data_IF_926382806607
#
_entry.id   IF_926382806607
#
_cell.length_a   1.000
_cell.length_b   1.000
_cell.length_c   1.000
_cell.angle_alpha   90.00
_cell.angle_beta   90.00
_cell.angle_gamma   90.00
#
_symmetry.space_group_name_H-M   'P 1'
#
loop_
_entity.id
_entity.type
_entity.pdbx_description
1 polymer ?
#
# COMPACT_ATOMS: atom_id res chain seq x y z
N UNK A 1 -3.63 -0.39 38.92
CA UNK A 1 -3.55 0.15 37.45
C UNK A 1 -3.14 -0.97 36.69
N UNK A 2 -4.24 -1.58 35.54
CA UNK A 2 -3.79 -2.49 34.49
C UNK A 2 -2.73 -1.78 33.68
N UNK A 3 -2.04 -2.42 33.59
CA UNK A 3 -0.76 -1.72 32.54
C UNK A 3 -1.48 -2.17 31.12
N UNK A 4 -1.50 -1.29 29.95
CA UNK A 4 -2.19 -1.73 29.11
C UNK A 4 -1.53 -2.49 28.25
N UNK A 5 -2.27 -3.54 27.26
CA UNK A 5 -1.81 -4.14 26.94
C UNK A 5 -1.15 -3.98 25.19
N UNK A 6 -0.38 -4.75 24.78
CA UNK A 6 0.37 -4.07 23.80
C UNK A 6 -0.16 -4.47 22.26
N UNK A 7 -0.86 -5.33 22.81
CA UNK A 7 -1.31 -6.11 21.01
C UNK A 7 -3.47 -6.33 21.25
N UNK A 8 -3.84 -5.35 21.76
CA UNK A 8 -5.47 -5.40 22.32
C UNK A 8 -6.05 -6.25 21.11
N UNK A 9 -6.94 -6.89 20.82
CA UNK A 9 -7.35 -7.75 19.81
C UNK A 9 -6.84 -7.88 18.52
N UNK A 10 -5.47 -8.11 18.47
CA UNK A 10 -4.41 -8.20 17.39
C UNK A 10 -4.90 -9.84 16.89
N UNK A 11 -5.59 -10.33 15.32
CA UNK A 11 -5.42 -11.53 15.04
C UNK A 11 -3.74 -12.03 14.54
N UNK A 12 -3.67 -13.04 14.80
CA UNK A 12 -1.94 -13.52 14.74
C UNK A 12 -1.85 -14.54 14.22
N UNK A 13 -1.41 -15.45 13.22
CA UNK A 13 -0.91 -16.87 12.89
C UNK A 13 0.52 -17.09 13.52
N UNK A 14 0.56 -17.88 14.23
CA UNK A 14 1.99 -18.57 14.84
C UNK A 14 2.33 -19.47 13.88
N UNK A 15 3.06 -19.44 13.19
CA UNK A 15 3.69 -20.71 13.25
C UNK A 15 4.84 -21.38 13.42
N UNK A 16 5.06 -22.65 13.60
CA UNK A 16 5.81 -23.56 14.80
C UNK A 16 6.59 -24.52 13.70
N UNK A 17 7.83 -24.55 13.41
CA UNK A 17 8.43 -25.06 12.46
C UNK A 17 9.30 -26.11 14.17
N UNK A 18 9.80 -27.97 12.73
CA UNK A 18 10.53 -28.57 13.47
C UNK A 18 12.08 -28.30 13.71
N UNK A 19 11.84 -27.73 14.80
CA UNK A 19 13.04 -27.26 15.40
C UNK A 19 13.20 -27.83 17.44
N UNK A 20 14.16 -28.39 17.94
CA UNK A 20 14.25 -28.35 19.41
C UNK A 20 13.54 -27.08 20.20
N UNK A 21 13.60 -26.29 20.03
CA UNK A 21 13.32 -24.96 20.04
C UNK A 21 11.73 -24.81 19.90
N UNK A 22 11.00 -25.82 19.40
CA UNK A 22 9.86 -25.44 19.26
C UNK A 22 8.88 -25.43 20.72
N UNK A 23 9.72 -26.02 21.82
CA UNK A 23 9.20 -25.84 23.31
C UNK A 23 8.45 -24.70 23.82
N UNK A 24 9.03 -23.75 23.47
CA UNK A 24 9.76 -21.98 23.66
C UNK A 24 8.59 -21.67 22.77
N UNK A 25 7.99 -22.02 21.85
CA UNK A 25 6.42 -21.40 21.14
C UNK A 25 5.41 -21.50 22.18
N UNK A 26 4.92 -22.45 23.07
CA UNK A 26 4.19 -22.51 24.31
C UNK A 26 4.70 -21.30 25.04
N UNK A 27 5.87 -20.18 25.73
CA UNK A 27 5.67 -19.08 26.34
C UNK A 27 5.37 -18.35 25.69
N UNK A 28 6.04 -18.27 24.54
CA UNK A 28 6.15 -17.16 23.50
C UNK A 28 3.93 -17.06 23.20
N UNK A 29 3.41 -17.94 22.76
CA UNK A 29 1.74 -18.15 22.57
C UNK A 29 1.39 -16.86 23.97
N UNK A 30 1.69 -17.81 24.89
CA UNK A 30 1.15 -16.74 26.15
C UNK A 30 1.69 -15.35 26.30
N UNK A 31 2.96 -14.98 26.44
CA UNK A 31 3.09 -13.98 26.03
C UNK A 31 2.18 -13.11 25.06
N UNK A 32 2.05 -13.64 23.73
CA UNK A 32 1.41 -12.73 23.07
C UNK A 32 -0.38 -12.66 23.48
N UNK A 33 -0.55 -13.76 24.11
CA UNK A 33 -2.20 -13.73 24.64
C UNK A 33 -2.43 -12.85 25.47
N UNK A 34 -1.00 -12.75 26.74
CA UNK A 34 -1.50 -11.89 27.28
C UNK A 34 -1.24 -10.52 27.00
N UNK A 35 -0.39 -10.37 26.21
CA UNK A 35 -0.63 -8.83 25.79
C UNK A 35 -1.93 -8.53 24.86
N UNK A 36 -2.95 -9.50 24.83
CA UNK A 36 -4.19 -9.23 24.27
C UNK A 36 -4.44 -9.81 22.71
N UNK A 37 -3.35 -10.34 21.75
CA UNK A 37 -3.65 -11.24 20.35
C UNK A 37 -4.74 -12.12 21.20
N UNK A 38 -5.39 -12.39 20.01
CA UNK A 38 -5.75 -13.90 19.52
C UNK A 38 -5.40 -14.56 18.23
N UNK A 39 -4.34 -15.31 18.87
CA UNK A 39 -3.19 -16.42 18.11
C UNK A 39 -4.22 -17.40 17.70
N UNK A 40 -3.94 -17.50 16.79
CA UNK A 40 -4.03 -19.28 15.70
C UNK A 40 -3.10 -19.79 15.61
N UNK A 41 -2.70 -21.14 15.83
CA UNK A 41 -1.27 -21.50 15.20
C UNK A 41 -1.50 -22.73 14.16
N UNK A 42 -0.44 -22.55 13.37
CA UNK A 42 -0.08 -23.85 13.04
C UNK A 42 0.88 -24.19 13.12
N UNK A 43 1.41 -25.61 12.75
CA UNK A 43 2.50 -26.68 12.67
C UNK A 43 2.94 -26.78 11.37
N UNK A 44 3.92 -27.43 11.37
CA UNK A 44 4.48 -28.10 10.69
C UNK A 44 4.53 -29.68 10.85
N UNK A 45 4.21 -30.68 10.44
CA UNK A 45 4.61 -31.88 10.58
C UNK A 45 5.56 -32.43 11.27
N UNK A 46 6.97 -31.93 11.03
CA UNK A 46 8.33 -31.87 11.81
C UNK A 46 8.01 -31.15 12.80
N UNK A 47 7.31 -30.39 13.47
CA UNK A 47 6.78 -29.96 14.90
C UNK A 47 6.50 -30.42 16.13
N UNK A 48 5.45 -31.36 15.44
CA UNK A 48 4.61 -32.15 16.17
C UNK A 48 5.53 -33.63 16.35
N UNK A 49 6.67 -33.47 16.36
CA UNK A 49 7.80 -34.72 16.76
C UNK A 49 8.89 -33.88 17.80
N UNK A 50 8.59 -32.44 18.31
CA UNK A 50 9.19 -32.23 19.68
C UNK A 50 8.38 -31.57 20.70
N UNK A 51 6.35 -31.55 20.32
CA UNK A 51 5.68 -31.21 21.22
C UNK A 51 4.76 -31.12 20.51
N UNK A 52 3.45 -31.40 21.24
CA UNK A 52 2.33 -31.91 20.72
C UNK A 52 1.23 -30.51 20.41
N UNK A 53 0.27 -30.82 19.44
CA UNK A 53 -0.51 -30.01 18.88
C UNK A 53 -1.77 -29.54 19.89
N UNK A 54 -1.87 -30.49 20.99
CA UNK A 54 -2.75 -30.39 21.72
C UNK A 54 -2.40 -29.22 23.13
N UNK A 55 -0.83 -29.42 23.17
CA UNK A 55 -0.47 -27.91 24.50
C UNK A 55 -1.13 -26.71 23.65
N UNK A 56 -0.80 -26.32 22.58
CA UNK A 56 -1.19 -25.04 21.78
C UNK A 56 -2.25 -25.05 22.17
N UNK A 57 -3.46 -25.74 21.38
CA UNK A 57 -5.24 -26.18 21.60
C UNK A 57 -5.68 -25.69 23.20
N UNK A 58 -4.90 -26.27 23.87
CA UNK A 58 -5.44 -25.58 25.42
C UNK A 58 -4.56 -23.54 25.71
N UNK A 59 -3.83 -23.65 25.37
CA UNK A 59 -3.06 -22.44 25.61
C UNK A 59 -3.69 -21.15 25.03
N UNK A 60 -4.05 -21.29 23.19
CA UNK A 60 -4.75 -20.43 22.13
C UNK A 60 -6.28 -20.66 22.11
N UNK A 61 -6.73 -21.49 22.99
CA UNK A 61 -8.40 -21.96 23.02
C UNK A 61 -8.78 -21.95 21.64
N UNK A 62 -8.00 -22.46 20.60
CA UNK A 62 -7.99 -22.72 19.23
C UNK A 62 -7.54 -23.76 18.60
N UNK A 63 -8.49 -24.29 18.05
CA UNK A 63 -7.98 -25.83 16.77
C UNK A 63 -6.66 -25.03 16.50
N UNK A 64 -5.77 -26.08 16.43
CA UNK A 64 -3.87 -26.07 16.01
C UNK A 64 -4.35 -26.29 14.33
N UNK A 65 -3.92 -26.24 13.78
CA UNK A 65 -4.02 -26.01 11.91
C UNK A 65 -2.83 -26.69 11.70
N UNK A 66 -2.77 -28.03 11.55
CA UNK A 66 -1.60 -29.04 10.62
C UNK A 66 -1.33 -29.32 9.41
N UNK A 67 -2.90 -29.63 8.27
CA UNK A 67 -2.85 -29.79 7.27
C UNK A 67 -3.61 -29.16 6.34
N UNK A 68 -3.10 -29.23 5.05
CA UNK A 68 -3.90 -28.39 4.29
C UNK A 68 -4.86 -29.09 3.59
N UNK A 69 -5.08 -30.28 3.89
CA UNK A 69 -6.37 -31.19 3.40
C UNK A 69 -7.06 -31.94 4.28
N UNK A 70 -7.45 -30.61 5.73
CA UNK A 70 -8.25 -31.34 7.20
C UNK A 70 -9.70 -30.83 6.19
N UNK A 71 -10.56 -32.25 6.36
CA UNK A 71 -11.92 -32.47 6.34
C UNK A 71 -13.03 -31.81 7.30
N UNK A 72 -12.44 -30.25 8.17
CA UNK A 72 -13.55 -29.76 8.86
C UNK A 72 -12.55 -28.34 8.57
N UNK A 73 -11.69 -27.94 7.74
CA UNK A 73 -11.13 -26.37 8.02
C UNK A 73 -10.48 -26.52 6.49
N UNK A 74 -11.40 -25.91 5.60
CA UNK A 74 -11.60 -25.75 4.19
C UNK A 74 -10.76 -24.61 3.83
N UNK A 75 -9.65 -24.67 2.82
CA UNK A 75 -8.55 -23.35 2.05
C UNK A 75 -8.65 -22.27 3.76
N UNK A 76 -8.01 -22.89 4.80
CA UNK A 76 -7.61 -22.54 5.94
C UNK A 76 -5.81 -21.66 5.13
N UNK A 77 -5.20 -22.58 3.81
CA UNK A 77 -3.96 -21.04 3.30
C UNK A 77 -4.94 -19.95 2.64
N UNK A 78 -5.77 -19.80 2.68
CA UNK A 78 -6.59 -18.53 2.08
C UNK A 78 -6.92 -17.83 3.15
N UNK A 79 -7.92 -18.12 3.84
CA UNK A 79 -8.41 -17.70 5.13
C UNK A 79 -8.11 -16.85 6.06
N UNK A 80 -6.75 -17.49 6.79
CA UNK A 80 -5.74 -17.11 7.76
C UNK A 80 -5.17 -16.03 7.29
N UNK A 81 -4.19 -15.91 6.61
CA UNK A 81 -3.43 -14.77 6.22
C UNK A 81 -4.46 -13.48 5.68
N UNK A 82 -5.63 -13.87 5.14
CA UNK A 82 -6.40 -12.47 4.74
C UNK A 82 -7.30 -11.73 6.13
N UNK A 83 -7.62 -12.55 7.35
CA UNK A 83 -7.89 -12.27 8.67
C UNK A 83 -7.04 -12.35 9.81
N UNK A 84 -5.53 -12.79 9.29
CA UNK A 84 -4.35 -12.29 10.63
C UNK A 84 -4.15 -10.54 9.96
N UNK A 85 -3.79 -10.00 11.59
CA UNK A 85 -2.80 -8.55 11.07
C UNK A 85 -1.57 -8.76 11.48
N UNK A 86 -0.94 -10.38 12.14
CA UNK A 86 0.54 -10.13 11.36
C UNK A 86 0.70 -11.94 11.64
N UNK A 87 1.62 -12.63 11.08
CA UNK A 87 2.12 -13.23 11.06
C UNK A 87 3.50 -13.81 11.47
N UNK A 88 3.58 -14.87 12.60
CA UNK A 88 4.97 -14.97 13.42
C UNK A 88 5.59 -16.66 13.05
N UNK A 89 7.22 -16.67 12.85
CA UNK A 89 7.11 -17.99 12.36
C UNK A 89 8.11 -17.79 13.78
N UNK A 90 7.64 -18.98 14.69
CA UNK A 90 8.82 -18.78 15.68
C UNK A 90 8.82 -20.78 16.22
N UNK A 91 9.47 -21.45 16.32
CA UNK A 91 10.82 -21.42 15.89
C UNK A 91 10.92 -21.22 14.30
N UNK A 92 11.87 -20.95 13.34
CA UNK A 92 11.61 -20.97 12.10
C UNK A 92 13.14 -21.68 11.68
N UNK A 93 13.13 -22.74 10.75
CA UNK A 93 14.04 -23.75 10.65
C UNK A 93 15.23 -23.33 8.99
N UNK A 94 16.10 -23.64 9.29
CA UNK A 94 16.63 -23.37 7.82
C UNK A 94 15.84 -23.86 6.10
N UNK A 95 15.39 -25.04 6.48
CA UNK A 95 14.30 -25.46 5.71
C UNK A 95 12.82 -24.84 5.24
N UNK A 96 13.05 -24.33 6.26
CA UNK A 96 11.64 -23.22 6.45
C UNK A 96 12.07 -21.98 5.60
N UNK A 97 13.01 -21.34 6.25
CA UNK A 97 13.60 -20.45 5.44
C UNK A 97 13.86 -20.38 3.79
N UNK A 98 14.57 -21.36 3.44
CA UNK A 98 14.61 -22.15 2.33
C UNK A 98 13.05 -21.82 1.64
N UNK A 99 12.03 -22.82 2.12
CA UNK A 99 10.98 -22.32 1.24
C UNK A 99 10.10 -21.39 1.35
N UNK A 100 10.31 -20.57 2.09
CA UNK A 100 9.78 -19.06 2.05
C UNK A 100 10.74 -18.51 1.05
N UNK A 101 11.57 -18.68 0.72
CA UNK A 101 12.70 -17.77 -0.15
C UNK A 101 12.53 -18.17 -1.77
N UNK A 102 12.03 -19.42 -1.77
CA UNK A 102 12.06 -20.26 -2.86
C UNK A 102 10.49 -20.05 -3.34
N UNK A 103 9.64 -19.75 -2.69
CA UNK A 103 8.36 -20.29 -2.89
C UNK A 103 7.46 -21.75 -2.68
N UNK A 104 8.12 -22.71 -2.03
CA UNK A 104 8.08 -23.54 -2.05
C UNK A 104 6.65 -23.97 -0.95
N UNK A 105 5.78 -24.61 -1.42
CA UNK A 105 4.30 -24.53 -0.71
C UNK A 105 3.86 -26.10 -0.90
N UNK A 106 4.66 -26.97 0.01
CA UNK A 106 4.56 -28.52 0.33
C UNK A 106 3.89 -28.96 1.93
N UNK A 107 3.53 -27.66 2.28
CA UNK A 107 2.52 -27.71 3.90
C UNK A 107 1.90 -26.62 4.35
N UNK A 108 0.61 -26.73 4.78
CA UNK A 108 0.25 -25.92 5.43
C UNK A 108 0.57 -24.55 5.76
N UNK A 109 1.51 -24.35 6.11
CA UNK A 109 2.23 -23.01 6.90
C UNK A 109 3.14 -22.54 5.84
N UNK A 110 4.15 -23.19 4.76
CA UNK A 110 4.68 -22.67 3.41
C UNK A 110 3.42 -22.03 2.46
N UNK A 111 1.99 -22.90 2.29
CA UNK A 111 1.47 -22.37 1.46
C UNK A 111 0.85 -21.00 1.95
N UNK A 112 0.44 -21.15 3.34
CA UNK A 112 -0.09 -20.13 3.44
C UNK A 112 0.29 -18.52 3.17
N UNK A 113 1.88 -18.84 3.62
CA UNK A 113 2.59 -17.26 3.15
C UNK A 113 2.61 -17.11 1.98
N UNK A 114 2.57 -17.64 1.10
CA UNK A 114 2.33 -17.70 -0.38
C UNK A 114 1.32 -16.50 -0.63
N UNK A 115 0.28 -16.57 0.37
CA UNK A 115 -0.83 -15.55 0.26
C UNK A 115 -1.03 -14.64 1.08
N UNK A 116 -0.04 -14.30 2.11
CA UNK A 116 0.54 -13.61 2.94
C UNK A 116 1.13 -12.18 2.57
N UNK A 117 0.75 -12.04 1.27
CA UNK A 117 1.17 -10.37 0.37
C UNK A 117 1.01 -9.42 1.61
N UNK A 118 -0.16 -8.63 2.31
CA UNK A 118 -0.55 -7.74 2.84
C UNK A 118 -0.16 -7.87 4.02
N UNK A 119 0.29 -9.13 4.84
CA UNK A 119 -0.02 -9.27 6.34
C UNK A 119 1.71 -8.79 6.69
N UNK A 120 2.24 -8.54 7.57
CA UNK A 120 3.89 -8.74 7.92
C UNK A 120 3.79 -9.91 8.54
N UNK A 121 4.33 -10.55 7.91
CA UNK A 121 5.51 -11.43 8.40
C UNK A 121 7.13 -11.61 9.25
N UNK A 122 6.77 -12.05 10.37
CA UNK A 122 8.19 -11.55 11.07
C UNK A 122 8.68 -13.44 11.25
N UNK A 123 9.49 -13.43 11.14
CA UNK A 123 10.46 -15.01 11.45
C UNK A 123 11.65 -14.72 12.28
N UNK A 124 11.37 -15.81 13.28
CA UNK A 124 12.47 -15.71 14.33
C UNK A 124 13.77 -17.38 14.24
N UNK A 125 14.79 -17.61 13.65
CA UNK A 125 15.28 -18.40 13.27
C UNK A 125 15.94 -19.08 14.57
N UNK A 126 15.89 -21.05 14.43
CA UNK A 126 16.61 -21.25 15.54
C UNK A 126 17.25 -22.27 15.01
N UNK A 127 18.44 -22.80 15.06
CA UNK A 127 19.28 -23.81 14.64
C UNK A 127 20.75 -23.65 14.92
N UNK A 128 21.34 -24.64 14.41
CA UNK A 128 23.23 -24.83 15.12
C UNK A 128 23.60 -23.68 14.20
N UNK A 129 24.91 -23.21 14.76
CA UNK A 129 25.43 -22.01 14.51
C UNK A 129 26.25 -22.19 13.02
N UNK A 130 26.61 -23.37 12.85
CA UNK A 130 27.18 -23.93 11.77
C UNK A 130 26.08 -23.66 10.38
N UNK A 131 24.47 -24.09 11.19
CA UNK A 131 23.79 -23.63 9.51
C UNK A 131 23.29 -22.60 9.44
N UNK A 132 23.40 -21.15 10.86
CA UNK A 132 22.86 -20.24 10.36
C UNK A 132 24.19 -19.58 9.60
N UNK A 133 25.41 -19.78 9.61
CA UNK A 133 26.51 -19.29 8.81
C UNK A 133 26.73 -19.87 7.58
N UNK A 134 26.05 -20.47 7.14
CA UNK A 134 26.41 -21.14 6.01
C UNK A 134 25.40 -20.68 4.77
N UNK A 135 26.25 -20.47 3.40
CA UNK A 135 26.04 -19.15 2.47
C UNK A 135 24.70 -19.34 2.29
N UNK A 136 24.18 -20.73 1.92
CA UNK A 136 22.89 -20.76 1.14
C UNK A 136 21.85 -20.30 2.16
N UNK A 137 21.71 -20.26 3.73
CA UNK A 137 20.93 -19.73 4.48
C UNK A 137 21.12 -18.34 4.77
N UNK A 138 22.30 -18.05 4.43
CA UNK A 138 22.25 -16.19 4.92
C UNK A 138 21.81 -16.02 3.61
N UNK A 139 22.12 -16.25 1.94
CA UNK A 139 20.94 -16.19 1.14
C UNK A 139 20.14 -15.77 0.78
N UNK A 140 19.16 -17.51 1.90
CA UNK A 140 17.78 -17.08 1.85
C UNK A 140 17.08 -15.93 2.70
N UNK A 141 17.78 -15.99 3.54
CA UNK A 141 17.64 -14.96 5.16
C UNK A 141 17.46 -13.43 4.10
N UNK A 142 18.53 -13.08 3.22
CA UNK A 142 18.84 -11.88 2.63
C UNK A 142 17.78 -11.44 1.53
N UNK A 143 17.32 -12.59 0.80
CA UNK A 143 16.01 -12.39 0.13
C UNK A 143 15.01 -12.11 0.45
N UNK A 144 14.69 -12.65 1.58
CA UNK A 144 13.33 -12.55 2.63
C UNK A 144 13.25 -11.11 3.09
N UNK A 145 14.62 -10.63 3.48
CA UNK A 145 14.98 -9.32 4.03
C UNK A 145 14.43 -7.96 2.72
N UNK A 146 15.30 -8.58 1.47
CA UNK A 146 14.87 -7.84 0.33
C UNK A 146 13.20 -7.61 0.30
N UNK A 147 12.47 -8.91 0.08
CA UNK A 147 11.04 -8.91 0.26
C UNK A 147 10.29 -8.22 1.53
N UNK A 148 10.71 -8.04 2.39
CA UNK A 148 10.19 -6.63 3.23
C UNK A 148 9.51 -8.15 4.72
N UNK A 149 10.30 -9.41 4.48
CA UNK A 149 10.30 -10.20 5.74
C UNK A 149 11.07 -9.55 6.87
N UNK A 150 10.68 -9.37 7.86
CA UNK A 150 11.25 -9.20 9.01
C UNK A 150 11.71 -10.33 9.74
N UNK A 151 13.25 -10.37 9.48
CA UNK A 151 13.95 -11.81 10.10
C UNK A 151 14.66 -11.07 11.00
N UNK A 152 14.10 -11.68 11.86
CA UNK A 152 15.40 -11.51 13.98
C UNK A 152 16.18 -12.15 14.18
N UNK A 153 17.46 -11.83 13.81
CA UNK A 153 18.87 -12.55 14.14
C UNK A 153 18.93 -13.58 15.42
N UNK A 154 18.96 -14.82 15.09
CA UNK A 154 19.16 -15.70 16.46
C UNK A 154 20.36 -14.93 17.11
N UNK A 155 20.59 -15.32 18.39
CA UNK A 155 21.39 -14.66 19.45
C UNK A 155 22.21 -16.12 19.67
N UNK A 156 23.09 -15.53 20.08
CA UNK A 156 24.18 -16.08 20.70
C UNK A 156 24.14 -17.19 22.05
N UNK A 157 24.44 -18.21 22.64
CA UNK A 157 24.01 -19.08 23.57
C UNK A 157 24.60 -20.57 23.26
N UNK A 158 24.27 -21.20 24.65
CA UNK A 158 24.16 -22.40 24.40
C UNK A 158 23.73 -23.05 23.33
N UNK A 159 23.62 -23.88 22.46
CA UNK A 159 23.12 -24.70 21.62
C UNK A 159 23.24 -26.37 21.82
N UNK A 160 22.05 -26.90 21.58
CA UNK A 160 21.61 -28.26 21.54
C UNK A 160 22.79 -29.31 21.51
N UNK A 161 23.31 -29.24 20.27
CA UNK A 161 24.63 -30.11 19.97
C UNK A 161 25.99 -29.55 21.24
N UNK A 162 25.70 -28.86 22.61
CA UNK A 162 26.44 -28.62 23.66
C UNK A 162 27.66 -27.66 22.77
N UNK A 163 27.30 -26.64 21.60
CA UNK A 163 28.46 -25.75 21.68
C UNK A 163 27.80 -24.66 22.31
N UNK A 164 28.56 -23.35 22.13
CA UNK A 164 27.88 -22.23 22.40
C UNK A 164 28.53 -21.57 21.05
N UNK A 165 26.90 -20.85 20.43
CA UNK A 165 27.45 -19.85 19.00
C UNK A 165 26.28 -19.41 18.95
N UNK A 166 26.03 -18.53 17.68
CA UNK A 166 24.90 -18.03 17.33
C UNK A 166 24.14 -19.22 16.44
N UNK A 167 22.40 -18.96 16.62
CA UNK A 167 21.57 -19.87 16.52
C UNK A 167 20.47 -20.35 17.41
N UNK A 168 20.67 -19.52 18.43
CA UNK A 168 19.28 -19.31 19.39
C UNK A 168 18.33 -18.75 19.29
N UNK A 169 17.18 -19.37 19.13
CA UNK A 169 15.82 -18.39 19.28
C UNK A 169 15.73 -17.26 20.08
N UNK A 170 15.74 -16.20 19.52
CA UNK A 170 15.79 -14.92 20.04
C UNK A 170 14.17 -14.78 21.31
N UNK A 171 14.57 -13.60 22.75
CA UNK A 171 13.55 -13.85 24.03
C UNK A 171 12.30 -13.49 23.36
N UNK A 172 11.70 -14.18 23.69
CA UNK A 172 10.16 -13.63 23.25
C UNK A 172 9.36 -12.35 23.53
N UNK A 173 10.45 -11.13 24.43
CA UNK A 173 10.14 -10.30 24.18
C UNK A 173 10.96 -9.18 23.09
N UNK A 174 11.58 -9.59 22.19
CA UNK A 174 12.13 -9.29 21.31
C UNK A 174 11.31 -9.78 19.96
N UNK A 175 10.84 -10.69 20.04
CA UNK A 175 9.49 -11.44 19.28
C UNK A 175 8.25 -10.44 19.48
N UNK A 176 7.91 -10.14 20.60
CA UNK A 176 6.53 -9.06 20.70
C UNK A 176 6.80 -7.73 20.62
N UNK A 177 8.20 -7.43 20.32
CA UNK A 177 8.85 -5.50 20.28
C UNK A 177 8.87 -5.54 19.08
N UNK A 178 8.99 -6.59 18.24
CA UNK A 178 8.94 -6.78 16.69
C UNK A 178 7.44 -6.58 15.86
N UNK A 179 6.37 -7.41 16.51
CA UNK A 179 4.90 -7.74 16.32
C UNK A 179 4.26 -6.38 16.47
N UNK A 180 4.88 -6.15 17.64
CA UNK A 180 4.00 -4.33 18.09
C UNK A 180 4.51 -3.49 16.90
N UNK A 181 5.73 -3.16 16.61
CA UNK A 181 6.80 -2.47 15.47
C UNK A 181 5.89 -3.13 14.56
N UNK A 182 5.55 -3.97 13.78
CA UNK A 182 5.02 -4.15 12.67
C UNK A 182 3.35 -3.89 12.85
N UNK A 183 2.67 -4.06 13.73
CA UNK A 183 1.17 -3.83 13.41
C UNK A 183 0.84 -2.09 14.25
N UNK A 184 2.01 -1.27 14.35
CA UNK A 184 1.87 0.04 14.33
C UNK A 184 1.51 0.57 13.41
N UNK A 185 0.44 1.58 13.15
CA UNK A 185 -0.05 1.82 11.99
C UNK A 185 1.49 3.01 11.83
N UNK A 186 1.65 2.81 10.64
CA UNK A 186 2.85 4.22 9.88
C UNK A 186 1.93 4.97 10.34
N UNK A 187 2.57 6.67 11.35
CA UNK A 187 2.00 7.59 11.50
C UNK A 187 3.52 7.94 10.45
N UNK A 188 3.90 8.26 9.42
CA UNK A 188 4.57 9.06 9.01
C UNK A 188 4.50 10.21 7.96
N UNK A 189 3.45 10.50 7.85
CA UNK A 189 2.12 11.38 7.92
C UNK A 189 1.47 12.55 9.01
N UNK A 190 2.39 12.37 10.21
CA UNK A 190 1.73 13.01 11.51
C UNK A 190 2.58 14.52 10.78
N UNK A 191 1.68 15.63 11.50
CA UNK A 191 1.74 17.32 10.64
C UNK A 191 1.77 17.30 8.85
N UNK A 192 1.40 16.72 8.39
CA UNK A 192 1.24 16.54 7.21
C UNK A 192 -0.22 16.83 7.15
N UNK A 193 -0.20 17.93 5.52
CA UNK A 193 -1.86 18.04 5.38
C UNK A 193 -2.14 17.96 4.00
N UNK A 194 -2.84 16.98 4.12
CA UNK A 194 -3.03 16.09 2.70
C UNK A 194 -4.62 16.61 2.16
N UNK A 195 -4.54 17.17 0.79
CA UNK A 195 -5.99 17.75 0.39
C UNK A 195 -5.71 16.96 -0.93
N UNK A 196 -7.17 16.12 -0.87
CA UNK A 196 -7.52 14.81 -1.69
C UNK A 196 -8.54 15.50 -2.83
N UNK A 197 -8.73 15.67 -3.91
CA UNK A 197 -9.79 15.37 -5.05
C UNK A 197 -10.39 14.22 -5.36
N UNK A 198 -11.91 14.22 -5.54
CA UNK A 198 -12.20 12.77 -5.13
C UNK A 198 -13.78 12.85 -6.55
N UNK A 199 -14.33 11.36 -7.22
CA UNK A 199 -15.80 11.81 -7.88
C UNK A 199 -15.05 12.31 -9.00
N UNK A 200 -16.68 11.97 -9.79
CA UNK A 200 -16.76 12.77 -10.94
C UNK A 200 -17.38 14.68 -10.54
N UNK A 201 -16.89 15.75 -11.36
CA UNK A 201 -17.64 16.30 -11.51
C UNK A 201 -19.37 15.79 -12.63
N UNK A 202 -20.10 17.34 -12.06
CA UNK A 202 -21.11 16.74 -13.11
C UNK A 202 -21.64 18.74 -13.36
N UNK A 203 -21.74 18.63 -15.02
CA UNK A 203 -21.78 19.66 -15.49
C UNK A 203 -23.30 19.79 -16.26
N UNK A 204 -23.80 21.28 -15.32
CA UNK A 204 -25.76 20.92 -15.60
C UNK A 204 -25.81 21.17 -17.33
N UNK A 205 -26.85 20.40 -17.97
CA UNK A 205 -26.97 21.11 -19.34
C UNK A 205 -28.58 21.47 -19.20
N UNK A 206 -29.56 21.24 -18.30
CA UNK A 206 -30.33 21.32 -17.47
C UNK A 206 -30.43 21.20 -16.25
N UNK A 207 -32.29 21.58 -15.36
CA UNK A 207 -31.97 20.72 -14.25
C UNK A 207 -32.50 19.44 -13.63
N UNK A 208 -32.92 18.50 -14.65
CA UNK A 208 -32.57 17.30 -14.15
C UNK A 208 -31.50 16.92 -15.29
N UNK A 209 -30.99 16.84 -16.08
CA UNK A 209 -29.67 16.00 -16.97
C UNK A 209 -28.39 16.78 -16.69
N UNK A 210 -27.30 16.19 -16.47
CA UNK A 210 -25.93 16.71 -16.61
C UNK A 210 -25.14 15.60 -17.54
N UNK A 211 -23.77 16.52 -17.72
CA UNK A 211 -22.76 16.18 -18.25
C UNK A 211 -21.70 15.57 -17.02
N UNK A 212 -21.39 14.38 -17.11
CA UNK A 212 -20.06 13.57 -16.01
C UNK A 212 -18.90 12.48 -16.64
N UNK A 213 -18.06 12.66 -16.07
CA UNK A 213 -17.11 11.21 -16.50
C UNK A 213 -17.49 9.92 -15.74
N UNK A 214 -17.50 8.82 -16.24
CA UNK A 214 -17.17 8.07 -15.32
C UNK A 214 -16.66 7.87 -13.91
N UNK A 215 -16.96 7.61 -12.83
CA UNK A 215 -16.35 8.15 -11.89
C UNK A 215 -16.82 7.40 -10.48
N UNK A 216 -16.47 6.74 -9.53
CA UNK A 216 -17.26 5.80 -8.15
C UNK A 216 -16.50 6.49 -7.13
N UNK A 217 -15.34 7.81 -7.45
CA UNK A 217 -14.75 8.22 -6.43
C UNK A 217 -13.62 7.38 -5.53
N UNK A 218 -14.15 5.76 -5.80
CA UNK A 218 -12.91 5.23 -4.68
C UNK A 218 -12.00 5.29 -4.66
N UNK A 219 -10.72 5.81 -5.33
CA UNK A 219 -9.52 5.69 -5.26
C UNK A 219 -9.28 6.93 -4.57
N UNK A 220 -10.48 8.17 -4.44
CA UNK A 220 -9.82 9.57 -3.66
C UNK A 220 -10.09 9.28 -2.28
N UNK A 221 -11.33 8.36 -2.09
CA UNK A 221 -11.57 8.25 -0.80
C UNK A 221 -11.00 7.11 -0.33
N UNK A 222 -9.87 5.88 -0.84
CA UNK A 222 -9.25 5.42 -0.21
C UNK A 222 -7.47 5.83 -0.08
N UNK A 223 -7.70 6.49 -0.87
CA UNK A 223 -6.01 8.07 -0.32
C UNK A 223 -6.38 8.66 0.72
N UNK A 224 -7.39 9.17 0.39
CA UNK A 224 -7.60 10.02 1.86
C UNK A 224 -8.03 9.37 3.12
N UNK A 225 -8.23 8.01 3.13
CA UNK A 225 -8.45 7.30 4.18
C UNK A 225 -7.08 6.77 4.78
N UNK A 226 -6.41 5.90 3.28
CA UNK A 226 -4.81 5.59 4.02
C UNK A 226 -3.60 6.85 4.64
N UNK A 227 -4.16 8.01 3.99
CA UNK A 227 -3.32 9.55 4.86
C UNK A 227 -4.16 9.61 5.90
N UNK A 228 -5.02 9.51 6.38
CA UNK A 228 -5.64 9.83 7.67
C UNK A 228 -5.39 8.55 8.67
N UNK A 229 -5.18 7.29 7.86
CA UNK A 229 -4.90 6.42 8.69
C UNK A 229 -3.16 6.04 9.33
N UNK A 230 -2.46 6.51 8.39
CA UNK A 230 -0.97 7.54 8.72
C UNK A 230 -0.88 8.45 9.39
N UNK A 231 -1.46 9.21 9.87
CA UNK A 231 -1.46 10.22 10.84
C UNK A 231 -1.73 11.98 10.39
N UNK A 232 -1.86 12.04 8.85
CA UNK A 232 -2.41 13.30 7.98
C UNK A 232 -3.65 13.69 8.50
N UNK A 233 -3.43 14.99 8.88
CA UNK A 233 -4.60 15.82 8.80
C UNK A 233 -5.47 16.28 7.05
N UNK A 234 -6.87 15.39 6.46
CA UNK A 234 -7.06 15.26 5.73
C UNK A 234 -8.12 16.57 5.23
N UNK A 235 -8.27 16.91 3.78
CA UNK A 235 -9.69 17.26 3.56
C UNK A 235 -9.55 16.93 2.30
N UNK A 236 -10.94 16.15 1.86
CA UNK A 236 -11.26 15.55 0.79
C UNK A 236 -12.33 16.14 0.45
N UNK A 237 -11.93 16.82 -1.02
CA UNK A 237 -12.83 17.58 -1.85
C UNK A 237 -13.05 16.62 -2.68
N UNK A 238 -14.52 16.50 -2.54
CA UNK A 238 -15.37 15.31 -3.86
C UNK A 238 -16.45 15.96 -4.36
N UNK A 239 -16.78 15.10 -5.58
CA UNK A 239 -17.91 15.05 -6.27
C UNK A 239 -19.15 14.44 -5.90
N UNK A 240 -19.97 14.41 -6.76
CA UNK A 240 -21.28 13.26 -5.88
C UNK A 240 -21.03 11.83 -6.31
N UNK A 241 -20.80 11.03 -5.01
CA UNK A 241 -20.50 9.76 -5.20
C UNK A 241 -21.99 9.04 -4.34
N UNK A 242 -21.70 7.67 -4.03
CA UNK A 242 -22.44 7.00 -3.15
C UNK A 242 -21.50 6.08 -2.26
N UNK A 243 -20.47 7.03 -2.00
CA UNK A 243 -19.31 6.31 -0.92
C UNK A 243 -19.98 6.86 0.58
N UNK A 244 -19.85 6.30 1.25
CA UNK A 244 -20.12 7.15 3.14
C UNK A 244 -18.86 8.04 3.10
N UNK A 245 -18.59 8.81 4.14
CA UNK A 245 -17.65 9.79 4.49
C UNK A 245 -17.06 8.83 5.34
N UNK A 246 -15.13 9.40 5.06
CA UNK A 246 -13.94 8.93 5.61
C UNK A 246 -14.29 9.40 7.24
N UNK A 247 -14.15 8.47 8.26
CA UNK A 247 -14.29 8.58 9.23
C UNK A 247 -12.27 9.63 9.69
N UNK A 248 -12.79 10.86 10.90
CA UNK A 248 -11.47 11.55 10.61
C UNK A 248 -11.35 12.75 9.83
N UNK A 249 -11.94 12.93 8.11
CA UNK A 249 -11.75 13.07 7.45
C UNK A 249 -12.26 14.54 6.96
N UNK A 250 -12.44 15.56 6.81
CA UNK A 250 -13.29 17.05 6.46
C UNK A 250 -13.77 16.66 4.99
N UNK A 251 -14.50 16.25 4.76
CA UNK A 251 -15.53 16.14 3.47
C UNK A 251 -16.29 17.61 2.93
N UNK A 252 -15.72 17.92 1.80
CA UNK A 252 -15.99 19.29 1.47
C UNK A 252 -16.65 18.64 -0.31
N UNK A 253 -18.26 18.38 -0.11
CA UNK A 253 -19.01 18.01 -1.25
C UNK A 253 -18.97 19.53 -2.40
N UNK A 254 -18.79 18.90 -3.53
CA UNK A 254 -18.65 19.91 -5.04
C UNK A 254 -19.64 19.20 -5.95
N UNK A 255 -19.94 19.99 -6.77
CA UNK A 255 -20.81 19.37 -8.08
C UNK A 255 -19.96 19.65 -8.95
N UNK A 256 -19.58 20.59 -9.15
CA UNK A 256 -19.31 21.43 -10.51
C UNK A 256 -17.49 21.32 -10.86
N UNK A 257 -16.47 20.94 -11.87
CA UNK A 257 -15.31 21.59 -12.12
C UNK A 257 -15.01 22.72 -11.80
N UNK A 258 -15.86 24.21 -11.63
CA UNK A 258 -15.88 25.25 -11.00
C UNK A 258 -15.42 25.57 -9.40
N UNK A 259 -16.21 24.55 -8.90
CA UNK A 259 -16.74 24.45 -7.53
C UNK A 259 -15.73 23.55 -7.01
N UNK A 260 -14.85 22.67 -7.48
CA UNK A 260 -13.73 21.67 -7.06
C UNK A 260 -12.44 22.93 -7.56
N UNK A 261 -12.63 23.44 -8.15
CA UNK A 261 -11.36 24.53 -8.39
C UNK A 261 -11.41 25.67 -7.32
N UNK A 262 -12.65 26.09 -6.99
CA UNK A 262 -12.93 26.95 -5.77
C UNK A 262 -12.33 26.14 -4.38
N UNK A 263 -13.02 25.40 -4.71
CA UNK A 263 -12.61 24.13 -3.27
C UNK A 263 -11.05 23.66 -2.74
N UNK A 264 -10.30 23.66 -3.57
CA UNK A 264 -8.94 22.93 -3.94
C UNK A 264 -8.29 24.34 -3.50
N UNK A 265 -8.25 25.66 -4.47
CA UNK A 265 -8.28 26.49 -4.32
C UNK A 265 -7.78 26.99 -3.04
N UNK A 266 -8.52 27.10 -2.34
CA UNK A 266 -9.10 27.93 -0.61
C UNK A 266 -8.17 26.71 0.03
N UNK A 267 -8.14 25.68 -0.09
CA UNK A 267 -6.76 24.86 0.92
C UNK A 267 -5.60 24.81 0.32
N UNK A 268 -5.10 25.19 -1.39
CA UNK A 268 -4.30 24.52 -1.41
C UNK A 268 -2.91 25.16 -1.04
N UNK A 269 -2.58 26.10 0.24
CA UNK A 269 -1.78 27.10 1.15
C UNK A 269 -1.76 26.28 1.87
N UNK A 270 -2.78 26.04 2.48
CA UNK A 270 -3.04 24.85 3.86
C UNK A 270 -1.72 23.36 3.27
N UNK A 271 -2.12 22.84 2.28
CA UNK A 271 -1.69 21.79 1.69
C UNK A 271 -0.16 21.41 1.85
N UNK A 272 0.08 20.50 1.96
CA UNK A 272 1.85 19.75 2.46
C UNK A 272 1.85 18.84 0.81
N UNK A 273 0.92 18.31 0.95
CA UNK A 273 0.13 17.09 -0.37
C UNK A 273 -0.87 17.09 -0.80
N UNK A 274 -1.01 17.59 -2.21
CA UNK A 274 -2.20 17.71 -2.94
C UNK A 274 -2.83 16.40 -4.23
N UNK A 275 -3.74 15.74 -3.97
CA UNK A 275 -3.55 14.49 -4.90
C UNK A 275 -4.94 14.97 -5.63
N UNK A 276 -4.87 14.97 -7.21
CA UNK A 276 -6.11 15.41 -8.00
C UNK A 276 -6.20 13.79 -8.34
N UNK A 277 -7.12 13.23 -7.62
CA UNK A 277 -7.74 11.80 -8.20
C UNK A 277 -9.44 11.63 -8.59
N UNK A 278 -9.78 13.11 -8.70
CA UNK A 278 -11.03 13.27 -9.63
C UNK A 278 -10.89 13.14 -10.74
N UNK A 279 -12.02 12.50 -11.37
CA UNK A 279 -12.57 12.82 -12.80
C UNK A 279 -13.56 14.18 -12.89
N UNK A 280 -12.44 14.88 -13.47
CA UNK A 280 -12.88 16.38 -13.62
C UNK A 280 -13.63 16.50 -15.21
N UNK A 281 -14.43 17.26 -15.61
CA UNK A 281 -14.85 17.37 -16.74
C UNK A 281 -14.45 18.08 -17.50
N UNK A 282 -13.66 17.88 -18.57
CA UNK A 282 -13.27 18.84 -20.13
C UNK A 282 -13.51 19.48 -20.31
N UNK A 283 -15.30 19.54 -20.29
CA UNK A 283 -16.07 20.66 -21.05
C UNK A 283 -17.59 20.53 -20.38
N UNK A 284 -18.29 21.97 -20.32
CA UNK A 284 -19.13 22.01 -19.86
C UNK A 284 -20.06 23.08 -20.90
N UNK A 285 -21.64 22.51 -20.65
CA UNK A 285 -22.42 23.53 -21.83
C UNK A 285 -22.16 25.11 -22.10
N UNK A 286 -22.04 25.80 -22.60
CA UNK A 286 -21.81 27.04 -22.81
C UNK A 286 -23.14 27.64 -21.88
N UNK A 287 -23.97 27.02 -22.37
CA UNK A 287 -25.30 27.94 -21.82
C UNK A 287 -26.59 26.96 -21.27
N UNK A 288 -26.51 26.77 -20.01
CA UNK A 288 -27.33 25.74 -19.01
C UNK A 288 -28.75 26.22 -19.24
N UNK A 289 -29.31 25.29 -19.77
CA UNK A 289 -30.77 25.40 -19.81
C UNK A 289 -31.69 25.45 -18.41
N UNK A 290 -32.42 27.03 -18.46
CA UNK A 290 -32.72 27.00 -16.75
C UNK A 290 -34.02 26.63 -16.62
N UNK A 291 -34.72 25.67 -17.41
CA UNK A 291 -35.78 24.77 -17.35
C UNK A 291 -35.40 23.90 -18.72
N UNK A 292 -36.51 22.33 -18.18
CA UNK A 292 -36.24 20.78 -18.33
C UNK A 292 -36.19 21.47 -20.23
N UNK A 293 -35.34 21.10 -21.02
CA UNK A 293 -35.66 20.92 -22.34
C UNK A 293 -36.20 19.82 -23.15
N UNK A 294 -37.71 20.10 -23.62
CA UNK A 294 -38.46 19.37 -23.96
C UNK A 294 -37.95 18.62 -25.35
N UNK A 295 -38.91 17.65 -25.66
CA UNK A 295 -38.60 16.72 -27.18
C UNK A 295 -39.28 17.40 -28.01
N UNK A 296 -38.66 18.26 -28.94
CA UNK A 296 -39.03 18.40 -30.01
C UNK A 296 -40.13 18.00 -31.33
N UNK A 297 -41.03 17.80 -31.55
CA UNK A 297 -41.65 16.98 -32.27
C UNK A 297 -40.83 17.07 -33.72
N UNK A 298 -40.26 18.15 -33.87
CA UNK A 298 -39.60 18.44 -35.23
C UNK A 298 -37.74 18.09 -35.40
N UNK A 299 -37.25 17.33 -34.28
CA UNK A 299 -36.10 17.09 -34.45
C UNK A 299 -36.11 16.05 -33.47
N UNK A 300 -35.55 14.93 -34.13
CA UNK A 300 -35.15 13.57 -33.35
C UNK A 300 -33.07 13.79 -32.62
N UNK A 301 -32.89 15.42 -33.33
CA UNK A 301 -31.47 15.34 -32.59
C UNK A 301 -31.54 16.94 -31.88
N UNK A 302 -30.27 16.51 -30.74
CA UNK A 302 -29.99 17.85 -29.84
C UNK A 302 -28.50 17.83 -30.24
N UNK A 303 -28.82 19.39 -30.07
CA UNK A 303 -27.36 20.25 -30.32
C UNK A 303 -26.57 20.89 -29.05
N UNK A 304 -25.55 20.61 -28.44
CA UNK A 304 -25.26 21.13 -27.15
C UNK A 304 -23.99 22.41 -27.33
N UNK A 305 -23.79 23.27 -27.74
CA UNK A 305 -22.66 23.89 -27.44
C UNK A 305 -21.71 23.63 -26.16
N UNK A 306 -20.22 23.56 -26.23
CA UNK A 306 -19.50 23.18 -25.26
C UNK A 306 -18.15 24.04 -25.37
N UNK A 307 -18.18 24.54 -23.69
CA UNK A 307 -16.83 25.50 -23.74
C UNK A 307 -15.77 24.69 -23.02
N UNK A 308 -14.60 24.72 -22.49
CA UNK A 308 -13.71 24.03 -21.84
C UNK A 308 -13.74 24.70 -20.86
N UNK A 309 -13.34 24.01 -19.42
CA UNK A 309 -14.04 23.96 -18.02
C UNK A 309 -12.04 24.34 -18.22
N UNK A 310 -12.04 25.30 -16.87
CA UNK A 310 -10.40 25.26 -16.36
C UNK A 310 -9.82 23.78 -16.20
N UNK A 311 -8.36 23.62 -16.61
CA UNK A 311 -7.69 22.82 -16.06
C UNK A 311 -7.07 23.15 -14.39
N UNK A 312 -8.24 22.38 -13.49
CA UNK A 312 -7.51 22.64 -11.97
C UNK A 312 -6.09 22.26 -11.83
N UNK A 313 -5.41 21.22 -12.21
CA UNK A 313 -4.04 20.54 -11.68
C UNK A 313 -3.14 21.20 -12.56
N UNK A 314 -3.55 22.18 -13.60
CA UNK A 314 -2.22 23.23 -14.42
C UNK A 314 -2.18 24.23 -13.84
N UNK A 315 -3.78 24.20 -13.18
CA UNK A 315 -3.74 25.48 -12.44
C UNK A 315 -3.33 25.46 -10.97
N UNK A 316 -3.42 24.39 -10.28
CA UNK A 316 -2.74 24.73 -8.51
C UNK A 316 -1.28 24.14 -9.50
N UNK A 317 -0.02 23.44 -10.48
CA UNK A 317 0.39 23.56 -10.67
C UNK A 317 1.61 24.76 -10.79
N UNK A 318 0.75 25.95 -11.78
CA UNK A 318 1.29 27.22 -11.54
C UNK A 318 1.74 27.80 -10.16
N UNK A 319 0.75 27.67 -9.41
CA UNK A 319 0.92 27.84 -8.14
C UNK A 319 1.80 27.52 -6.84
N UNK A 320 1.85 26.63 -7.41
CA UNK A 320 2.95 25.44 -6.27
C UNK A 320 4.06 26.47 -6.06
N UNK A 321 4.21 26.15 -4.83
CA UNK A 321 5.51 26.36 -3.85
C UNK A 321 6.26 25.42 -3.54
N UNK A 322 5.70 24.83 -2.22
CA UNK A 322 6.17 24.11 -1.60
C UNK A 322 5.56 22.69 -1.57
N UNK A 323 4.59 22.78 -2.30
CA UNK A 323 3.17 21.45 -1.91
C UNK A 323 3.87 20.32 -3.27
N UNK A 324 3.84 19.08 -2.12
CA UNK A 324 4.08 17.97 -3.64
C UNK A 324 2.40 17.31 -4.19
N UNK A 325 2.64 17.72 -5.14
CA UNK A 325 1.47 18.06 -5.99
C UNK A 325 1.37 16.29 -7.00
N UNK A 326 0.39 15.84 -6.81
CA UNK A 326 -0.38 14.49 -7.28
C UNK A 326 -1.21 14.86 -8.05
N UNK A 327 -1.17 13.95 -9.70
CA UNK A 327 -1.75 13.94 -10.46
C UNK A 327 -2.28 12.40 -11.23
N UNK A 328 -3.16 12.48 -11.57
CA UNK A 328 -3.83 11.19 -11.81
C UNK A 328 -3.83 11.75 -14.04
N UNK A 329 -3.55 10.32 -14.43
CA UNK A 329 -4.06 10.19 -16.13
C UNK A 329 -4.80 9.02 -15.93
N UNK A 330 -5.50 8.91 -16.66
CA UNK A 330 -6.29 7.75 -17.50
C UNK A 330 -6.31 7.88 -18.92
N UNK A 331 -5.24 7.29 -19.69
CA UNK A 331 -5.03 7.13 -21.06
C UNK A 331 -5.16 5.44 -21.28
N UNK A 332 -5.37 5.14 -22.74
CA UNK A 332 -5.58 4.18 -23.76
C UNK A 332 -4.36 3.62 -24.23
N UNK A 333 -3.84 4.80 -24.84
CA UNK A 333 -2.34 5.09 -25.59
C UNK A 333 -0.82 4.97 -24.89
N UNK A 334 -0.39 5.02 -25.03
CA UNK A 334 0.97 5.40 -25.07
C UNK A 334 1.65 6.06 -23.70
N UNK A 335 0.64 5.51 -22.47
CA UNK A 335 0.27 5.49 -21.24
C UNK A 335 1.75 6.68 -20.16
N UNK A 336 2.75 5.95 -20.87
CA UNK A 336 3.93 6.36 -20.02
C UNK A 336 4.63 7.83 -20.33
N UNK A 337 4.54 7.91 -21.78
CA UNK A 337 4.64 9.28 -22.87
C UNK A 337 3.63 10.29 -22.33
N UNK A 338 2.64 9.99 -22.58
CA UNK A 338 1.64 10.79 -22.26
C UNK A 338 1.85 11.63 -20.86
N UNK A 339 1.60 10.55 -19.39
CA UNK A 339 1.72 11.32 -18.58
C UNK A 339 3.03 11.83 -18.05
N UNK A 340 4.24 11.60 -18.97
CA UNK A 340 5.44 12.33 -18.94
C UNK A 340 5.18 13.45 -19.09
N UNK A 341 4.62 13.50 -20.46
CA UNK A 341 4.49 15.61 -20.91
C UNK A 341 3.61 16.25 -19.69
N UNK A 342 2.03 15.34 -19.33
CA UNK A 342 1.45 15.97 -17.92
C UNK A 342 2.31 16.41 -16.41
N UNK A 343 3.24 15.52 -16.63
CA UNK A 343 4.14 15.23 -15.31
C UNK A 343 5.01 16.77 -15.44
N UNK A 344 5.78 17.01 -16.40
CA UNK A 344 6.54 18.53 -16.75
C UNK A 344 5.38 19.65 -16.99
N UNK A 345 4.33 19.67 -18.19
CA UNK A 345 3.46 20.17 -18.19
C UNK A 345 2.74 20.77 -16.95
N UNK A 346 2.53 20.25 -16.00
CA UNK A 346 1.23 20.79 -15.02
C UNK A 346 2.35 20.96 -13.63
N UNK A 347 3.78 21.25 -13.74
CA UNK A 347 4.54 20.92 -12.55
C UNK A 347 4.47 19.98 -11.42
N UNK A 348 3.60 18.99 -11.72
CA UNK A 348 3.87 17.70 -11.20
C UNK A 348 5.29 17.45 -10.28
N UNK A 349 5.11 16.89 -9.07
CA UNK A 349 6.13 15.58 -8.49
C UNK A 349 5.80 14.56 -8.87
N UNK A 350 4.50 14.07 -8.95
CA UNK A 350 4.10 12.62 -8.91
C UNK A 350 3.06 12.39 -10.12
N UNK A 351 3.39 11.57 -10.71
CA UNK A 351 1.61 11.08 -12.12
C UNK A 351 1.49 9.87 -11.72
N UNK A 352 0.22 9.21 -11.39
CA UNK A 352 -0.47 7.72 -11.05
C UNK A 352 -1.07 7.99 -12.72
N UNK A 353 -0.63 7.10 -13.71
CA UNK A 353 -1.15 7.05 -14.54
C UNK A 353 -1.56 5.47 -14.94
N UNK A 354 -2.76 5.66 -15.34
CA UNK A 354 -3.80 3.90 -14.81
C UNK A 354 -3.67 4.25 -16.07
N UNK A 355 -3.89 2.71 -16.68
CA UNK A 355 -4.68 1.95 -18.38
C UNK A 355 -6.28 1.52 -18.03
N UNK A 356 -6.51 2.06 -18.77
CA UNK A 356 -8.27 1.76 -18.65
C UNK A 356 -8.54 0.88 -19.83
N UNK A 357 -7.70 0.39 -20.32
CA UNK A 357 -7.95 -0.27 -21.47
C UNK A 357 -7.92 -1.65 -21.59
N UNK A 358 -7.65 -2.01 -19.66
CA UNK A 358 -7.45 -3.20 -19.09
C UNK A 358 -8.60 -4.24 -18.62
N UNK A 359 -8.99 -5.39 -18.87
CA UNK A 359 -10.02 -6.02 -18.33
C UNK A 359 -9.78 -6.36 -17.11
N UNK A 360 -10.93 -5.27 -16.03
CA UNK A 360 -10.57 -5.82 -14.75
C UNK A 360 -10.24 -4.45 -13.96
N UNK A 361 -9.36 -3.66 -14.77
CA UNK A 361 -8.95 -2.44 -14.61
C UNK A 361 -9.57 -1.07 -14.80
N UNK A 362 -10.21 -0.31 -13.70
CA UNK A 362 -11.26 0.97 -13.87
C UNK A 362 -11.81 1.33 -12.79
N UNK A 363 -12.25 2.41 -13.84
CA UNK A 363 -13.03 2.99 -13.01
C UNK A 363 -14.17 3.13 -11.71
N UNK A 364 -14.87 1.87 -11.99
CA UNK A 364 -16.06 1.14 -11.14
C UNK A 364 -15.49 -0.06 -10.27
N UNK A 365 -14.24 -0.78 -11.16
CA UNK A 365 -13.35 -1.60 -10.18
C UNK A 365 -13.14 -1.09 -8.93
N UNK A 366 -13.19 -2.19 -7.67
CA UNK A 366 -12.31 -2.49 -6.55
C UNK A 366 -10.83 -2.02 -6.61
N UNK A 367 -10.39 -2.92 -8.11
CA UNK A 367 -8.73 -3.32 -8.53
C UNK A 367 -8.71 -2.26 -9.55
N UNK A 368 -7.04 -1.73 -9.22
CA UNK A 368 -6.57 -1.36 -10.49
C UNK A 368 -4.97 -1.27 -10.16
N UNK A 369 -4.33 -1.19 -11.59
CA UNK A 369 -3.07 -1.30 -12.08
C UNK A 369 -2.57 0.46 -12.90
N UNK A 370 -1.31 0.48 -12.29
CA UNK A 370 -1.20 2.01 -12.07
C UNK A 370 0.78 2.08 -12.62
N UNK A 371 1.35 3.07 -13.56
CA UNK A 371 2.78 3.18 -13.34
C UNK A 371 2.62 4.42 -12.90
N UNK A 372 3.63 4.62 -11.76
CA UNK A 372 3.87 5.92 -11.08
C UNK A 372 4.72 6.15 -11.84
N UNK A 373 4.85 7.68 -11.99
CA UNK A 373 6.30 8.45 -12.66
C UNK A 373 6.29 9.66 -11.90
N UNK A 374 7.97 9.57 -11.31
CA UNK A 374 8.20 10.89 -10.96
C UNK A 374 9.15 12.21 -11.65
N UNK A 375 9.39 13.19 -10.57
CA UNK A 375 9.85 14.16 -12.26
C UNK A 375 11.48 13.83 -12.06
N UNK A 376 11.70 13.66 -11.03
CA UNK A 376 13.40 12.73 -11.27
C UNK A 376 13.84 11.44 -12.08
N UNK A 377 12.81 11.39 -12.94
CA UNK A 377 12.50 10.08 -13.89
C UNK A 377 12.52 8.13 -13.41
N UNK A 378 11.95 8.69 -12.06
CA UNK A 378 11.90 7.24 -11.13
C UNK A 378 10.20 6.31 -12.04
N UNK A 379 10.23 5.47 -12.26
CA UNK A 379 8.85 4.76 -12.88
C UNK A 379 9.20 3.39 -12.05
N UNK A 380 7.65 3.17 -11.63
CA UNK A 380 7.22 2.46 -10.94
C UNK A 380 5.87 1.45 -11.23
N UNK A 381 5.96 0.32 -11.39
CA UNK A 381 4.95 -0.80 -12.06
C UNK A 381 4.22 -1.14 -11.00
N UNK A 382 2.59 -0.48 -10.99
CA UNK A 382 2.00 -1.13 -10.00
C UNK A 382 1.13 -2.35 -10.88
N UNK A 383 1.25 -3.58 -10.10
CA UNK A 383 0.51 -4.81 -10.88
C UNK A 383 -1.24 -4.53 -10.62
N UNK A 384 -1.96 -5.14 -10.94
CA UNK A 384 -3.37 -5.34 -10.03
C UNK A 384 -3.15 -5.62 -9.13
N UNK A 385 -3.79 -4.51 -7.97
CA UNK A 385 -4.42 -4.89 -7.13
C UNK A 385 -5.65 -3.73 -5.93
N UNK A 386 -6.03 -4.34 -4.86
CA UNK A 386 -6.89 -3.32 -4.52
C UNK A 386 -6.74 -1.85 -4.42
N UNK A 387 -7.60 -0.95 -4.23
CA UNK A 387 -7.50 0.26 -4.48
C UNK A 387 -6.46 1.21 -3.29
N UNK A 388 -7.25 0.22 -2.03
CA UNK A 388 -6.51 0.20 -1.00
C UNK A 388 -5.55 0.17 -0.52
N UNK A 389 -4.62 -0.80 -1.40
CA UNK A 389 -3.00 -1.22 -1.13
C UNK A 389 -2.47 -0.18 -1.95
N UNK A 390 -2.89 0.36 -3.39
CA UNK A 390 -2.46 0.97 -4.38
C UNK A 390 -2.39 2.71 -3.52
N UNK A 391 -3.74 2.90 -3.17
CA UNK A 391 -3.40 4.27 -1.82
C UNK A 391 -2.07 4.03 -1.49
N UNK A 392 -1.81 3.45 -0.19
CA UNK A 392 -0.54 3.20 0.00
C UNK A 392 0.54 2.77 -0.13
N UNK A 393 0.58 2.38 -1.70
CA UNK A 393 2.00 2.74 -2.54
C UNK A 393 2.35 3.68 -3.01
N UNK A 394 1.35 4.86 -3.33
CA UNK A 394 1.09 6.22 -3.88
C UNK A 394 1.85 6.87 -2.44
N UNK A 395 1.17 6.98 -1.60
CA UNK A 395 1.66 7.60 -0.63
C UNK A 395 3.12 7.28 0.05
N UNK A 396 3.66 5.83 -0.05
CA UNK A 396 4.64 5.69 0.61
C UNK A 396 6.03 6.24 -0.99
N UNK A 397 5.17 6.50 -2.04
CA UNK A 397 6.09 7.43 -3.06
C UNK A 397 6.43 8.63 -2.81
N UNK A 398 4.87 9.50 -2.52
CA UNK A 398 5.02 10.68 -2.02
C UNK A 398 5.98 10.87 -0.79
N UNK A 399 5.90 9.63 -0.10
CA UNK A 399 6.57 9.76 1.29
C UNK A 399 8.79 10.21 1.01
N UNK A 400 8.69 9.23 0.05
CA UNK A 400 9.98 9.21 -0.71
C UNK A 400 10.64 10.14 -1.68
N UNK A 401 9.79 11.14 -1.84
CA UNK A 401 10.07 12.43 -2.88
C UNK A 401 10.25 13.35 -1.68
N UNK A 402 9.65 13.84 -0.67
CA UNK A 402 9.90 14.27 0.49
C UNK A 402 10.88 14.57 1.39
N UNK A 403 10.95 12.89 1.43
CA UNK A 403 12.57 12.29 2.35
C UNK A 403 13.97 13.01 1.86
N UNK A 404 14.04 13.22 0.35
CA UNK A 404 14.97 13.54 -0.59
C UNK A 404 14.60 14.94 -0.20
N UNK A 405 16.53 15.68 0.47
CA UNK A 405 16.03 17.20 0.05
C UNK A 405 16.29 17.67 -1.37
N UNK A 406 15.52 18.76 -1.79
CA UNK A 406 15.79 19.19 -2.61
C UNK A 406 17.14 19.88 -2.75
N UNK A 407 18.07 19.10 -3.22
CA UNK A 407 19.70 19.35 -3.67
C UNK A 407 19.49 19.90 -4.69
N UNK A 408 19.77 21.08 -4.86
CA UNK A 408 20.21 22.24 -6.38
C UNK A 408 20.92 21.45 -7.33
N UNK A 409 20.39 21.26 -8.33
CA UNK A 409 20.66 20.92 -9.66
C UNK A 409 22.08 22.24 -9.41
N UNK A 410 23.07 21.70 -8.93
CA UNK A 410 24.80 22.47 -9.43
C UNK A 410 24.56 21.94 -11.21
N UNK A 411 24.84 23.80 -11.90
CA UNK A 411 25.28 23.70 -13.01
C UNK A 411 26.55 23.51 -13.15
N UNK A 412 26.58 22.16 -13.86
CA UNK A 412 27.79 21.89 -14.65
C UNK A 412 27.88 22.47 -15.61
N UNK A 413 29.42 23.55 -15.77
CA UNK A 413 29.30 24.00 -16.50
C UNK A 413 29.97 22.78 -17.61
N UNK A 414 28.89 23.01 -18.85
CA UNK A 414 29.68 22.40 -20.33
C UNK A 414 31.06 22.13 -20.89
N UNK A 415 31.98 21.45 -20.77
CA UNK A 415 33.32 21.50 -21.61
C UNK A 415 33.16 22.25 -22.90
N UNK A 416 33.83 23.44 -22.80
CA UNK A 416 33.80 23.74 -24.12
C UNK A 416 35.07 22.82 -24.79
N UNK A 417 34.43 22.09 -26.38
CA UNK A 417 35.25 20.98 -27.23
C UNK A 417 36.10 22.43 -27.62
N UNK A 418 37.92 22.30 -27.45
CA UNK A 418 38.63 22.61 -28.08
C UNK A 418 38.62 22.49 -29.66
N UNK A 419 38.43 23.70 -30.28
CA UNK A 419 38.77 23.96 -31.70
C UNK A 419 40.36 23.98 -31.51
N UNK A 420 40.63 22.67 -32.46
CA UNK A 420 42.18 23.06 -32.90
C UNK A 420 42.36 22.93 -34.36
N UNK A 421 42.79 24.04 -34.85
CA UNK A 421 43.43 24.67 -36.24
C UNK A 421 44.17 23.12 -36.78
N UNK A 422 43.36 22.90 -38.34
CA UNK A 422 44.55 22.06 -39.32
C UNK A 422 44.20 23.56 -40.17
N UNK A 423 45.60 23.97 -40.30
CA UNK A 423 46.12 24.36 -41.29
C UNK A 423 47.22 23.92 -41.84
N UNK A 424 47.39 23.56 -43.34
CA UNK A 424 48.68 23.13 -43.67
C UNK A 424 49.43 21.64 -43.51
N UNK A 425 48.98 20.93 -44.44
CA UNK A 425 50.13 20.68 -45.95
C UNK A 425 49.70 19.66 -46.63
#
# INVERSE_FOLDING_TARGET
>A
MTVPRRLPGARLVLGICGSIAAYKAAGLLRALTREGADVTVVMTGAATQFISPLTFEVLSTHPVALDLFSAHQTMLHLTLPESADAIVVAPATANFLAKTALGLADDLLSTLLLNAIRCPLIVAPAMDGGMWDHPAVRGHVDALRRRGVIVLDPVEGPLASGKVGLGRLVEDSVILDAVEAALRPMRDYVGQRVLVSAGPTQEAIDPVRFMSNRSSGKMGYALARAASDRGAEVVLVSGPTALEPVPGVELVPVRTAEEMLKAMGNRFDWATVVIMAAAVADFRPMRPAVRKLKKSQQSSTMRLELERTEDILATLGAQKTKQCLVGFAAETDDVVAHAREKLFGKNLDLIVANDVSQEGAGFESDENTAVLLDRNGGATELALMPKREMAGRILDAVAGLRAVPSGRAQDDPVPQAHRSRLQSR
#
